data_IF_313880388073
#
_entry.id   IF_313880388073
#
_cell.length_a   1.000
_cell.length_b   1.000
_cell.length_c   1.000
_cell.angle_alpha   90.00
_cell.angle_beta   90.00
_cell.angle_gamma   90.00
#
_symmetry.space_group_name_H-M   'P 1'
#
loop_
_entity.id
_entity.type
_entity.pdbx_description
1 polymer ?
#
# COMPACT_ATOMS: atom_id res chain seq x y z
N UNK A 1 20.24 -2.85 37.53
CA UNK A 1 18.48 -2.78 36.80
C UNK A 1 18.24 -2.57 35.80
N UNK A 2 18.29 -3.34 34.87
CA UNK A 2 17.34 -2.57 33.03
C UNK A 2 17.18 -4.16 32.80
N UNK A 3 16.29 -4.52 33.46
CA UNK A 3 15.14 -5.64 32.66
C UNK A 3 14.47 -5.09 31.57
N UNK A 4 15.44 -5.51 30.57
CA UNK A 4 14.36 -5.21 28.98
C UNK A 4 14.13 -7.10 28.68
N UNK A 5 13.52 -8.00 29.26
CA UNK A 5 12.06 -7.87 28.67
C UNK A 5 11.88 -7.79 27.32
N UNK A 6 11.43 -9.31 27.57
CA UNK A 6 10.44 -10.04 26.29
C UNK A 6 11.87 -11.16 24.87
N UNK A 7 12.18 -11.64 25.56
CA UNK A 7 11.57 -12.89 24.25
C UNK A 7 10.89 -12.66 23.12
N UNK A 8 11.18 -12.25 22.42
CA UNK A 8 10.54 -12.14 20.75
C UNK A 8 10.35 -13.69 20.46
N UNK A 9 9.18 -14.26 19.84
CA UNK A 9 9.95 -15.69 19.70
C UNK A 9 10.46 -15.32 17.78
N UNK A 10 11.65 -15.52 18.10
CA UNK A 10 12.26 -16.24 16.74
C UNK A 10 11.69 -16.55 15.60
N UNK A 11 10.96 -15.95 14.98
CA UNK A 11 10.53 -16.33 13.88
C UNK A 11 11.49 -16.50 12.69
N UNK A 12 11.73 -17.29 11.92
CA UNK A 12 13.07 -17.94 10.89
C UNK A 12 12.72 -16.17 10.24
N UNK A 13 13.41 -15.57 9.83
CA UNK A 13 13.31 -14.30 9.28
C UNK A 13 12.95 -14.99 8.11
N UNK A 14 13.06 -15.47 7.05
CA UNK A 14 12.44 -16.14 6.15
C UNK A 14 11.21 -16.48 5.79
N UNK A 15 10.43 -16.75 7.25
CA UNK A 15 8.89 -17.21 7.37
C UNK A 15 8.88 -15.07 7.71
N UNK A 16 9.21 -14.82 8.67
CA UNK A 16 8.78 -13.16 8.31
C UNK A 16 8.80 -12.53 7.11
N UNK A 17 9.66 -11.97 6.15
CA UNK A 17 9.79 -11.82 5.32
C UNK A 17 8.35 -12.21 4.56
N UNK A 18 8.13 -13.40 3.98
CA UNK A 18 6.69 -13.76 3.35
C UNK A 18 5.43 -13.85 4.14
N UNK A 19 5.24 -13.30 5.68
CA UNK A 19 4.19 -12.84 6.43
C UNK A 19 4.03 -11.30 6.01
N UNK A 20 5.15 -10.62 6.11
CA UNK A 20 5.19 -9.42 5.52
C UNK A 20 4.60 -8.75 3.80
N UNK A 21 5.51 -9.59 3.26
CA UNK A 21 4.74 -9.58 1.64
C UNK A 21 3.59 -10.36 1.47
N UNK A 22 3.15 -10.95 2.85
CA UNK A 22 1.78 -11.36 1.96
C UNK A 22 0.92 -10.00 2.61
N UNK A 23 1.42 -9.41 3.99
CA UNK A 23 0.08 -8.10 4.27
C UNK A 23 0.63 -7.11 3.18
N UNK A 24 1.80 -6.99 2.63
CA UNK A 24 2.04 -6.00 1.67
C UNK A 24 1.35 -6.54 0.29
N UNK A 25 0.81 -7.44 -0.24
CA UNK A 25 0.07 -8.09 -1.65
C UNK A 25 -1.21 -7.68 -0.99
N UNK A 26 -1.39 -7.64 0.15
CA UNK A 26 -3.30 -7.70 0.08
C UNK A 26 -3.94 -6.23 0.32
N UNK A 27 -2.41 -5.24 0.76
CA UNK A 27 -3.12 -3.32 0.49
C UNK A 27 -2.98 -3.52 -0.62
N UNK A 28 -2.11 -3.97 -1.67
CA UNK A 28 -1.85 -3.60 -3.03
C UNK A 28 -3.28 -3.60 -3.41
N UNK A 29 -3.64 -4.80 -3.27
CA UNK A 29 -4.85 -5.94 -4.06
C UNK A 29 -6.18 -4.89 -3.71
N UNK A 30 -6.28 -4.50 -2.44
CA UNK A 30 -7.65 -3.66 -1.72
C UNK A 30 -7.31 -2.18 -2.35
N UNK A 31 -6.07 -1.79 -2.59
CA UNK A 31 -5.96 -0.29 -3.29
C UNK A 31 -6.37 -0.63 -4.80
N UNK A 32 -5.91 -1.88 -5.57
CA UNK A 32 -6.36 -1.85 -6.69
C UNK A 32 -7.96 -1.96 -7.05
N UNK A 33 -8.56 -2.57 -6.18
CA UNK A 33 -10.14 -2.76 -5.59
C UNK A 33 -10.98 -1.38 -5.91
N UNK A 34 -10.25 -0.59 -4.51
CA UNK A 34 -10.92 0.72 -4.42
C UNK A 34 -10.46 1.89 -5.63
N UNK A 35 -9.81 1.47 -6.18
CA UNK A 35 -9.10 2.60 -7.11
C UNK A 35 -10.57 2.25 -8.49
N UNK A 36 -10.57 0.89 -8.71
CA UNK A 36 -11.29 0.13 -9.99
C UNK A 36 -12.46 0.39 -9.58
N UNK A 37 -13.08 0.68 -8.37
CA UNK A 37 -14.31 1.04 -7.76
C UNK A 37 -14.94 2.62 -8.12
N UNK A 38 -13.35 3.18 -7.91
CA UNK A 38 -13.67 5.00 -8.03
C UNK A 38 -13.55 5.05 -9.46
N UNK A 39 -13.00 4.30 -10.44
CA UNK A 39 -13.24 4.50 -11.49
C UNK A 39 -14.22 4.43 -12.03
N UNK A 40 -15.03 3.10 -11.74
CA UNK A 40 -16.32 2.55 -12.75
C UNK A 40 -17.45 3.38 -12.02
N UNK A 41 -17.37 3.54 -10.72
CA UNK A 41 -18.41 4.09 -10.39
C UNK A 41 -18.29 5.59 -8.98
N UNK A 42 -17.46 6.35 -10.04
CA UNK A 42 -17.10 8.12 -9.41
C UNK A 42 -18.49 8.58 -8.39
N UNK A 43 -19.75 8.44 -8.44
CA UNK A 43 -20.37 8.93 -8.14
C UNK A 43 -20.82 8.27 -6.09
N UNK A 44 -20.54 7.22 -5.90
CA UNK A 44 -19.61 6.53 -4.99
C UNK A 44 -18.76 7.81 -4.22
N UNK A 45 -18.01 8.10 -4.71
CA UNK A 45 -16.79 9.14 -4.25
C UNK A 45 -16.87 10.18 -4.04
N UNK A 46 -17.53 10.82 -5.14
CA UNK A 46 -17.70 12.39 -5.25
C UNK A 46 -19.30 12.68 -5.26
N UNK A 47 -19.67 13.91 -4.51
CA UNK A 47 -21.03 14.03 -4.45
C UNK A 47 -21.45 15.23 -5.39
N UNK A 48 -20.82 15.95 -6.29
CA UNK A 48 -20.31 16.50 -7.40
C UNK A 48 -20.07 16.07 -8.14
N UNK A 49 -20.57 16.34 -9.77
CA UNK A 49 -20.33 15.88 -11.02
C UNK A 49 -19.07 16.63 -11.46
N UNK A 50 -18.22 15.62 -11.67
CA UNK A 50 -16.99 16.14 -12.07
C UNK A 50 -16.65 16.30 -13.75
N UNK A 51 -16.00 18.51 -13.36
CA UNK A 51 -16.00 19.06 -15.02
C UNK A 51 -14.55 18.03 -15.52
N UNK A 52 -15.01 18.98 -16.80
CA UNK A 52 -13.71 18.18 -17.47
C UNK A 52 -12.30 18.10 -17.03
N UNK A 53 -12.10 19.36 -16.50
CA UNK A 53 -10.55 19.26 -15.78
C UNK A 53 -10.15 18.24 -14.72
N UNK A 54 -11.41 18.23 -13.79
CA UNK A 54 -11.41 17.12 -12.79
C UNK A 54 -11.42 15.73 -13.15
N UNK A 55 -12.15 15.44 -14.29
CA UNK A 55 -12.45 14.47 -14.78
C UNK A 55 -11.37 13.86 -15.58
N UNK A 56 -10.03 14.55 -16.19
CA UNK A 56 -8.85 14.39 -16.60
C UNK A 56 -7.89 14.20 -14.76
N UNK A 57 -8.15 14.40 -14.43
CA UNK A 57 -7.41 14.51 -12.93
C UNK A 57 -7.80 13.44 -12.38
N UNK A 58 -8.92 12.74 -12.55
CA UNK A 58 -9.49 11.67 -11.43
C UNK A 58 -8.50 10.23 -12.54
N UNK A 59 -9.09 10.55 -13.73
CA UNK A 59 -8.04 9.38 -14.63
C UNK A 59 -6.87 9.31 -14.66
N UNK A 60 -6.36 10.51 -14.80
CA UNK A 60 -4.78 10.17 -14.34
C UNK A 60 -4.24 9.83 -13.29
N UNK A 61 -4.79 10.48 -12.22
CA UNK A 61 -4.43 9.91 -10.71
C UNK A 61 -4.67 8.48 -10.28
N UNK A 62 -6.41 7.72 -10.41
CA UNK A 62 -6.54 6.95 -10.33
C UNK A 62 -5.47 5.64 -11.94
N UNK A 63 -5.25 6.28 -12.88
CA UNK A 63 -4.56 5.12 -13.24
C UNK A 63 -3.25 5.14 -12.79
N UNK A 64 -2.54 6.01 -12.53
CA UNK A 64 -1.14 5.77 -11.83
C UNK A 64 -1.73 5.40 -10.12
N UNK A 65 -2.01 5.05 -9.75
CA UNK A 65 -2.73 4.53 -8.44
C UNK A 65 -3.00 3.11 -8.49
N UNK A 66 -3.60 2.22 -10.35
CA UNK A 66 -3.54 1.19 -10.73
C UNK A 66 -2.10 0.54 -10.71
N UNK A 67 -1.29 1.55 -11.36
CA UNK A 67 -0.08 0.87 -11.97
C UNK A 67 0.34 0.77 -11.04
N UNK A 68 1.07 1.23 -9.94
CA UNK A 68 1.82 1.34 -8.89
C UNK A 68 1.49 0.55 -7.82
N UNK A 69 0.11 0.14 -7.52
CA UNK A 69 -0.68 -1.28 -6.91
C UNK A 69 -0.02 -2.42 -7.60
N UNK A 70 -0.67 -2.73 -8.99
CA UNK A 70 -0.03 -3.52 -9.65
C UNK A 70 1.45 -4.12 -9.33
N UNK A 71 2.26 -2.97 -9.35
CA UNK A 71 3.79 -2.97 -9.24
C UNK A 71 3.99 -3.66 -7.66
N UNK A 72 3.63 -3.07 -6.70
CA UNK A 72 3.26 -3.47 -5.32
C UNK A 72 3.07 -4.66 -5.15
N UNK A 73 1.91 -5.29 -5.69
CA UNK A 73 0.99 -6.51 -5.86
C UNK A 73 2.05 -7.46 -6.47
N UNK A 74 2.53 -7.18 -7.72
CA UNK A 74 3.56 -8.02 -8.23
C UNK A 74 5.06 -8.61 -7.11
N UNK A 75 5.10 -7.31 -6.73
CA UNK A 75 6.39 -7.14 -6.44
C UNK A 75 6.63 -8.50 -4.97
N UNK A 76 5.24 -8.08 -4.17
CA UNK A 76 5.18 -8.82 -2.91
C UNK A 76 5.16 -10.20 -3.41
N UNK A 77 3.76 -10.93 -4.79
CA UNK A 77 3.87 -11.89 -5.06
C UNK A 77 5.40 -12.69 -5.23
N UNK A 78 6.74 -11.93 -6.12
CA UNK A 78 7.50 -12.12 -6.21
C UNK A 78 8.47 -12.47 -4.83
N UNK A 79 8.15 -12.07 -4.00
CA UNK A 79 9.10 -12.51 -3.06
C UNK A 79 8.70 -13.60 -2.09
N UNK A 80 7.24 -13.44 -2.13
CA UNK A 80 6.53 -14.71 -1.64
C UNK A 80 6.89 -15.87 -2.44
N UNK A 81 7.23 -16.10 -3.50
CA UNK A 81 7.65 -17.17 -4.23
C UNK A 81 9.18 -17.46 -4.64
N UNK A 82 9.81 -16.38 -4.45
CA UNK A 82 11.27 -16.35 -4.48
C UNK A 82 12.07 -17.50 -3.76
N UNK A 83 13.01 -18.56 -4.25
CA UNK A 83 13.62 -18.93 -3.13
C UNK A 83 14.15 -18.39 -1.99
N UNK A 84 13.97 -19.05 -0.63
CA UNK A 84 14.86 -18.10 0.51
C UNK A 84 16.36 -17.74 0.26
N UNK A 85 17.08 -18.48 -0.43
CA UNK A 85 18.18 -18.38 -0.88
C UNK A 85 18.45 -17.00 -1.99
N UNK A 86 17.58 -16.76 -2.37
CA UNK A 86 17.42 -15.53 -3.44
C UNK A 86 17.09 -14.49 -2.73
N UNK A 87 16.46 -14.47 -1.37
CA UNK A 87 15.72 -13.23 -0.73
C UNK A 87 17.06 -12.39 0.01
N UNK A 88 18.26 -12.40 -0.82
CA UNK A 88 19.48 -11.73 -0.03
C UNK A 88 19.52 -10.16 -0.42
N UNK A 89 20.13 -9.66 0.67
CA UNK A 89 19.70 -8.17 0.78
C UNK A 89 19.83 -7.44 -0.16
N UNK A 90 20.25 -7.26 -1.61
CA UNK A 90 19.92 -6.42 -2.32
C UNK A 90 18.44 -6.74 -3.14
N UNK A 91 18.29 -7.71 -2.60
CA UNK A 91 16.52 -8.30 -3.16
C UNK A 91 15.89 -7.87 -2.41
N UNK A 92 15.78 -8.00 -0.89
CA UNK A 92 15.08 -7.27 -0.14
C UNK A 92 15.19 -5.76 -0.10
N UNK A 93 16.27 -5.09 -0.42
CA UNK A 93 16.26 -3.63 -0.15
C UNK A 93 15.39 -3.10 -1.90
N UNK A 94 15.25 -3.69 -2.57
CA UNK A 94 14.59 -3.95 -4.32
C UNK A 94 13.18 -3.64 -3.93
N UNK A 95 12.32 -4.79 -3.49
CA UNK A 95 11.17 -5.13 -2.73
C UNK A 95 10.66 -4.30 -1.72
N UNK A 96 11.60 -3.71 -0.54
CA UNK A 96 10.85 -2.87 0.03
C UNK A 96 11.14 -1.34 -0.18
N UNK A 97 11.99 -0.94 -1.73
CA UNK A 97 11.78 0.34 -2.23
C UNK A 97 10.71 0.23 -3.35
N UNK A 98 10.26 -0.75 -3.82
CA UNK A 98 9.50 -0.77 -4.63
C UNK A 98 7.97 -0.51 -3.80
N UNK A 99 8.00 -1.43 -2.54
CA UNK A 99 6.92 -1.01 -1.87
C UNK A 99 6.18 0.52 -1.06
N UNK A 100 7.78 1.11 -1.10
CA UNK A 100 7.69 1.94 -0.53
C UNK A 100 7.23 3.05 -1.44
N UNK A 101 7.41 2.84 -3.10
CA UNK A 101 7.14 4.08 -3.66
C UNK A 101 6.00 4.03 -3.92
N UNK A 102 5.15 2.35 -3.58
CA UNK A 102 3.77 2.35 -4.21
C UNK A 102 2.75 3.08 -2.53
N UNK A 103 3.42 3.04 -1.60
CA UNK A 103 2.96 3.40 -0.51
C UNK A 103 2.71 5.26 -0.25
N UNK A 104 3.85 5.56 -1.26
CA UNK A 104 4.24 6.79 -0.96
C UNK A 104 3.08 7.71 -2.49
N UNK A 105 2.99 6.44 -3.46
CA UNK A 105 1.77 6.82 -4.79
C UNK A 105 0.61 6.80 -3.60
N UNK A 106 0.49 6.13 -3.20
CA UNK A 106 -1.06 5.80 -2.12
C UNK A 106 -1.76 6.68 -1.48
N UNK A 107 -0.44 7.54 -0.76
CA UNK A 107 -0.92 9.12 -0.09
C UNK A 107 -1.12 10.04 -0.90
N UNK A 108 -0.39 10.18 -1.59
CA UNK A 108 -0.76 11.15 -3.01
C UNK A 108 -1.74 11.08 -3.46
N UNK A 109 -2.39 10.10 -3.74
CA UNK A 109 -3.73 9.31 -4.71
C UNK A 109 -4.65 9.93 -3.87
N UNK A 110 -4.86 9.84 -2.25
CA UNK A 110 -5.74 10.30 -1.86
C UNK A 110 -5.93 11.44 -1.40
N UNK A 111 -5.04 12.56 -1.28
CA UNK A 111 -4.38 13.49 -1.05
C UNK A 111 -5.41 14.75 -2.20
N UNK A 112 -4.84 14.17 -3.14
CA UNK A 112 -5.38 14.35 -4.73
C UNK A 112 -6.93 14.34 -4.70
N UNK A 113 -7.30 12.87 -4.63
CA UNK A 113 -8.48 12.44 -4.63
C UNK A 113 -9.67 13.31 -3.40
N UNK A 114 -9.06 13.53 -2.06
CA UNK A 114 -9.68 14.05 -1.14
C UNK A 114 -9.90 15.80 -1.27
N UNK A 115 -8.35 16.76 -2.02
CA UNK A 115 -8.19 18.02 -1.61
C UNK A 115 -8.66 18.58 -2.61
N UNK A 116 -8.06 17.87 -3.51
CA UNK A 116 -8.10 18.91 -5.23
C UNK A 116 -9.72 18.15 -5.95
N UNK A 117 -10.02 16.86 -5.81
CA UNK A 117 -11.54 16.41 -6.24
C UNK A 117 -12.49 16.39 -5.66
N UNK A 118 -12.12 16.88 -4.41
CA UNK A 118 -13.36 17.17 -3.26
C UNK A 118 -13.94 16.00 -2.71
N UNK A 119 -13.62 14.83 -2.59
CA UNK A 119 -13.91 13.19 -2.24
C UNK A 119 -14.98 13.63 -0.80
N UNK A 120 -16.80 13.70 -1.01
CA UNK A 120 -17.14 13.65 -0.05
C UNK A 120 -18.07 12.04 -0.30
N UNK A 121 -18.21 11.41 -1.44
CA UNK A 121 -18.81 10.64 -1.20
C UNK A 121 -18.68 9.05 0.64
N UNK A 122 -19.61 8.24 0.19
CA UNK A 122 -19.46 7.31 1.40
C UNK A 122 -18.49 6.36 1.38
N UNK A 123 -18.27 6.05 0.22
CA UNK A 123 -16.58 5.33 -0.01
C UNK A 123 -15.86 5.88 -0.13
N UNK A 124 -15.48 7.37 0.22
CA UNK A 124 -14.31 7.81 0.56
C UNK A 124 -13.77 8.07 1.73
N UNK A 125 -14.81 7.87 2.79
CA UNK A 125 -14.10 7.98 4.13
C UNK A 125 -13.61 6.36 4.23
N UNK A 126 -14.60 5.22 3.58
CA UNK A 126 -13.58 3.80 3.77
C UNK A 126 -12.49 4.02 3.17
N UNK A 127 -12.04 4.43 2.50
CA UNK A 127 -10.89 4.62 1.75
C UNK A 127 -10.18 4.69 2.49
N UNK A 128 -10.35 6.47 3.06
CA UNK A 128 -9.39 6.77 4.03
C UNK A 128 -8.38 6.09 4.96
N UNK A 129 -10.49 5.63 5.35
CA UNK A 129 -9.57 4.60 7.01
C UNK A 129 -9.25 3.24 6.38
N UNK A 130 -9.14 2.33 5.27
CA UNK A 130 -8.51 1.48 5.31
C UNK A 130 -7.00 2.30 4.76
N UNK A 131 -7.06 3.14 4.22
CA UNK A 131 -5.43 3.74 3.67
C UNK A 131 -4.87 3.93 5.23
N UNK A 132 -5.61 4.79 6.38
CA UNK A 132 -4.56 4.93 7.23
C UNK A 132 -4.04 3.88 7.83
N UNK A 133 -4.87 2.90 7.98
CA UNK A 133 -5.05 1.40 9.17
C UNK A 133 -3.67 0.71 8.15
N UNK A 134 -4.04 0.78 6.89
CA UNK A 134 -2.91 0.12 6.21
C UNK A 134 -1.04 1.14 6.04
N UNK A 135 -1.38 2.27 6.14
CA UNK A 135 -0.42 3.01 6.32
C UNK A 135 0.69 2.64 7.48
N UNK A 136 0.00 2.63 8.68
CA UNK A 136 0.04 2.43 9.85
C UNK A 136 1.00 1.06 9.94
N UNK A 137 0.15 0.07 9.53
CA UNK A 137 1.06 -1.21 9.92
C UNK A 137 1.73 -1.45 8.35
N UNK A 138 1.97 -0.85 7.84
CA UNK A 138 3.00 -1.15 6.69
C UNK A 138 4.27 -0.20 7.08
N UNK A 139 4.15 0.84 7.80
CA UNK A 139 5.13 1.50 8.85
C UNK A 139 5.64 1.13 9.73
N UNK A 140 4.99 0.13 10.65
CA UNK A 140 5.48 -0.18 11.79
C UNK A 140 5.82 -1.78 11.34
N UNK A 141 5.16 -2.17 10.43
CA UNK A 141 6.23 -3.59 9.58
C UNK A 141 7.73 -3.07 9.30
N UNK A 142 7.77 -2.27 8.57
CA UNK A 142 8.96 -1.57 8.28
C UNK A 142 10.23 -1.36 8.83
N UNK A 143 9.81 -0.58 10.38
CA UNK A 143 10.44 -0.76 11.46
C UNK A 143 10.68 -1.85 11.84
N UNK A 144 9.85 -2.64 12.39
CA UNK A 144 10.32 -3.83 13.01
C UNK A 144 11.36 -4.80 12.00
N UNK A 145 11.28 -4.12 10.98
CA UNK A 145 12.22 -5.23 9.62
C UNK A 145 13.90 -4.45 9.93
N UNK A 146 13.63 -3.14 9.83
CA UNK A 146 14.91 -2.05 10.16
C UNK A 146 15.37 -2.36 11.28
N UNK A 147 14.68 -2.74 12.31
CA UNK A 147 15.38 -2.79 13.70
C UNK A 147 15.54 -4.64 14.06
N UNK A 148 15.46 -5.52 12.58
CA UNK A 148 15.97 -6.49 12.89
C UNK A 148 17.02 -6.85 11.83
N UNK A 149 17.59 -5.95 11.43
CA UNK A 149 18.85 -5.97 10.53
C UNK A 149 19.87 -5.31 11.24
#
# INVERSE_FOLDING_TARGET
>A
MSTQSKTMPLIDLKVYIRIVAAVFSISSATAIVMTLLRLLNPHLYYLDALNNRDMAIHYFVSGLMLVTSTIGFLNSLIVMNRSATNNTGRNITIWLLLDSLFETSRVVYVFLCEIILKGQGPLQFYELMITIIQYLLDSFLYCQMILRH
#
